data_IF_015047233697
#
_entry.id   IF_015047233697
#
_cell.length_a   1.000
_cell.length_b   1.000
_cell.length_c   1.000
_cell.angle_alpha   90.00
_cell.angle_beta   90.00
_cell.angle_gamma   90.00
#
_symmetry.space_group_name_H-M   'P 1'
#
loop_
_entity.id
_entity.type
_entity.pdbx_description
1 polymer ?
#
# COMPACT_ATOMS: atom_id res chain seq x y z
N UNK A 1 14.14 -21.55 -14.38
CA UNK A 1 14.99 -21.81 -13.12
C UNK A 1 15.52 -20.43 -13.39
N UNK A 2 15.40 -19.44 -12.07
CA UNK A 2 15.29 -17.65 -12.03
C UNK A 2 16.29 -17.87 -12.23
N UNK A 3 17.38 -17.06 -12.76
CA UNK A 3 18.86 -16.71 -12.65
C UNK A 3 19.46 -16.04 -11.43
N UNK A 4 19.86 -16.80 -10.70
CA UNK A 4 20.65 -16.29 -9.42
C UNK A 4 20.31 -14.91 -9.11
N UNK A 5 20.97 -14.04 -9.97
CA UNK A 5 21.07 -12.24 -10.51
C UNK A 5 19.71 -11.77 -10.25
N UNK A 6 18.57 -12.43 -11.02
CA UNK A 6 17.12 -12.17 -10.57
C UNK A 6 16.51 -12.35 -9.18
N UNK A 7 17.10 -13.17 -8.75
CA UNK A 7 15.80 -13.01 -7.17
C UNK A 7 16.66 -11.78 -6.54
N UNK A 8 18.33 -11.82 -6.26
CA UNK A 8 18.84 -10.86 -5.66
C UNK A 8 17.95 -9.48 -6.02
N UNK A 9 18.24 -8.85 -7.59
CA UNK A 9 17.43 -7.65 -8.18
C UNK A 9 16.12 -7.66 -7.17
N UNK A 10 15.00 -9.01 -7.65
CA UNK A 10 13.49 -9.18 -6.85
C UNK A 10 13.65 -8.47 -5.64
N UNK A 11 14.55 -8.81 -4.46
CA UNK A 11 14.57 -8.91 -3.24
C UNK A 11 14.63 -7.35 -3.03
N UNK A 12 15.65 -6.89 -3.61
CA UNK A 12 16.28 -5.28 -3.53
C UNK A 12 14.88 -4.69 -4.19
N UNK A 13 14.72 -4.53 -4.74
CA UNK A 13 13.09 -3.87 -5.35
C UNK A 13 11.95 -3.96 -4.81
N UNK A 14 12.03 -5.25 -3.74
CA UNK A 14 11.13 -5.38 -3.16
C UNK A 14 11.24 -4.77 -1.70
N UNK A 15 12.78 -4.69 -1.14
CA UNK A 15 13.12 -4.05 -0.10
C UNK A 15 13.16 -2.34 -0.18
N UNK A 16 13.37 -2.21 -0.97
CA UNK A 16 13.37 -0.47 -1.54
C UNK A 16 11.94 0.13 -1.67
N UNK A 17 11.10 -0.88 -2.15
CA UNK A 17 9.40 -0.05 -2.87
C UNK A 17 8.96 -0.27 -1.16
N UNK A 18 9.35 -1.17 -0.74
CA UNK A 18 8.70 -1.04 1.05
C UNK A 18 8.94 0.46 1.83
N UNK A 19 10.60 0.33 1.70
CA UNK A 19 10.88 1.65 2.29
C UNK A 19 10.58 3.04 1.72
N UNK A 20 10.28 3.44 0.46
CA UNK A 20 9.95 4.25 -0.12
C UNK A 20 8.39 4.02 0.25
N UNK A 21 7.85 3.17 0.60
CA UNK A 21 6.32 3.42 0.86
C UNK A 21 5.68 3.71 2.29
N UNK A 22 6.75 3.30 3.11
CA UNK A 22 6.78 4.13 4.45
C UNK A 22 7.40 5.27 4.58
N UNK A 23 8.29 5.23 3.87
CA UNK A 23 8.71 7.09 3.81
C UNK A 23 7.59 7.99 3.20
N UNK A 24 6.92 7.49 2.10
CA UNK A 24 5.45 8.18 1.59
C UNK A 24 4.63 8.97 2.13
N UNK A 25 4.10 7.45 3.08
CA UNK A 25 3.34 7.94 4.52
C UNK A 25 3.77 7.96 5.18
N UNK A 26 4.73 8.46 5.42
CA UNK A 26 5.30 9.43 6.95
C UNK A 26 5.44 10.66 6.21
N UNK A 27 5.44 11.27 4.88
CA UNK A 27 5.83 11.91 4.40
C UNK A 27 4.38 13.20 4.08
N UNK A 28 3.36 11.98 3.72
CA UNK A 28 1.99 12.53 4.20
C UNK A 28 1.65 12.89 5.29
N UNK A 29 1.38 12.17 6.46
CA UNK A 29 1.14 12.23 7.41
C UNK A 29 1.79 13.52 8.07
N UNK A 30 3.25 13.72 7.76
CA UNK A 30 3.67 15.10 8.51
C UNK A 30 3.14 16.33 7.26
N UNK A 31 3.21 16.06 5.98
CA UNK A 31 2.78 16.96 5.43
C UNK A 31 0.99 17.60 5.54
N UNK A 32 -0.08 16.37 5.90
CA UNK A 32 -1.52 16.85 5.88
C UNK A 32 -1.66 17.90 7.40
N UNK A 33 -0.67 17.17 8.52
CA UNK A 33 -0.75 17.99 9.79
C UNK A 33 0.32 19.58 9.89
N UNK A 34 0.93 19.64 8.71
CA UNK A 34 1.41 21.42 8.42
C UNK A 34 0.89 21.82 7.51
N UNK A 35 -0.24 21.16 6.61
CA UNK A 35 -0.98 21.67 5.34
C UNK A 35 -1.65 23.21 5.79
N UNK A 36 -1.43 24.34 5.35
CA UNK A 36 -2.36 25.40 5.37
C UNK A 36 -3.86 25.28 5.35
N UNK A 37 -3.86 24.31 4.50
CA UNK A 37 -5.49 23.91 4.21
C UNK A 37 -6.20 22.73 4.90
N UNK A 38 -7.08 22.99 5.73
CA UNK A 38 -7.62 21.51 6.48
C UNK A 38 -8.35 20.50 5.53
N UNK A 39 -8.95 21.04 4.44
CA UNK A 39 -9.34 19.99 3.56
C UNK A 39 -8.89 19.96 2.23
N UNK A 40 -7.38 19.53 2.43
CA UNK A 40 -5.98 19.43 0.77
C UNK A 40 -6.56 17.57 0.30
N UNK A 41 -7.82 17.36 0.31
CA UNK A 41 -8.17 16.89 -0.12
C UNK A 41 -9.28 16.91 -1.77
N UNK A 42 -9.21 18.56 -1.89
CA UNK A 42 -9.55 18.48 -2.76
C UNK A 42 -9.19 19.27 -4.14
N UNK A 43 -7.81 19.37 -3.92
CA UNK A 43 -6.67 19.58 -4.78
C UNK A 43 -7.04 20.50 -5.54
N UNK A 44 -6.91 21.38 -4.49
CA UNK A 44 -7.67 23.58 -4.73
C UNK A 44 -6.11 24.01 -4.98
N UNK A 45 -5.04 23.52 -4.21
CA UNK A 45 -3.75 23.97 -4.04
C UNK A 45 -2.33 23.24 -4.51
N UNK A 46 -1.56 23.65 -5.20
CA UNK A 46 -0.32 22.91 -5.46
C UNK A 46 -0.16 22.21 -4.34
N UNK A 47 -0.11 22.34 -3.17
CA UNK A 47 0.58 21.76 -1.94
C UNK A 47 -0.87 20.22 -1.65
N UNK A 48 -2.09 20.68 -1.90
CA UNK A 48 -2.57 19.08 -2.16
C UNK A 48 -2.60 18.28 -3.23
N UNK A 49 -1.74 18.48 -4.81
CA UNK A 49 -2.04 17.48 -5.73
C UNK A 49 -0.57 17.69 -5.56
N UNK A 50 0.31 17.97 -4.34
CA UNK A 50 1.87 17.48 -3.88
C UNK A 50 1.45 16.18 -2.93
N UNK A 51 0.55 16.22 -2.15
CA UNK A 51 0.28 15.28 -0.81
C UNK A 51 -0.79 14.54 -1.76
N UNK A 52 -1.72 14.66 -2.33
CA UNK A 52 -2.26 13.34 -3.04
C UNK A 52 -1.59 12.66 -3.64
N UNK A 53 -0.39 13.51 -4.79
CA UNK A 53 0.45 12.30 -5.51
C UNK A 53 1.44 11.73 -4.72
N UNK A 54 1.96 11.98 -3.17
CA UNK A 54 2.37 11.22 -2.71
C UNK A 54 1.55 10.23 -1.83
N UNK A 55 0.72 10.15 -1.80
CA UNK A 55 -0.72 9.20 -1.31
C UNK A 55 -0.52 8.15 -2.45
N UNK A 56 -0.73 8.48 -3.72
CA UNK A 56 -0.58 7.69 -4.74
C UNK A 56 0.52 6.86 -5.08
N UNK A 57 1.68 7.40 -5.24
CA UNK A 57 3.05 6.88 -5.14
C UNK A 57 2.86 5.96 -4.34
N UNK A 58 2.48 6.17 -2.45
CA UNK A 58 2.53 5.27 -1.08
C UNK A 58 2.15 3.73 -1.67
N UNK A 59 0.84 4.20 -2.35
CA UNK A 59 -0.07 3.33 -2.57
C UNK A 59 0.31 2.47 -3.81
N UNK A 60 0.67 2.63 -4.57
CA UNK A 60 1.79 2.15 -5.79
C UNK A 60 2.73 0.84 -5.23
N UNK A 61 3.89 1.97 -4.71
CA UNK A 61 4.79 1.15 -4.42
C UNK A 61 4.75 0.55 -3.06
N UNK A 62 4.10 0.57 -2.54
CA UNK A 62 3.43 -1.29 -1.51
C UNK A 62 2.67 -1.90 -2.41
N UNK A 63 2.34 -1.79 -3.44
CA UNK A 63 1.56 -3.06 -4.03
C UNK A 63 2.77 -3.39 -5.00
N UNK A 64 3.80 -2.54 -5.37
CA UNK A 64 4.96 -3.30 -6.10
C UNK A 64 5.76 -4.05 -5.08
N UNK A 65 6.05 -3.42 -3.60
CA UNK A 65 6.83 -4.59 -2.42
C UNK A 65 5.87 -6.03 -2.27
N UNK A 66 4.60 -5.34 -2.18
CA UNK A 66 3.57 -6.76 -2.12
C UNK A 66 3.70 -7.91 -3.18
N UNK A 67 3.55 -7.49 -4.35
CA UNK A 67 4.31 -8.21 -6.13
C UNK A 67 5.65 -8.94 -5.44
N UNK A 68 6.64 -8.21 -4.96
CA UNK A 68 8.16 -8.71 -5.12
C UNK A 68 7.58 -10.03 -3.51
N UNK A 69 7.15 -10.04 -2.71
CA UNK A 69 6.88 -10.59 -1.69
C UNK A 69 6.24 -11.88 -2.21
N UNK A 70 4.99 -11.77 -2.93
CA UNK A 70 4.28 -12.88 -3.22
C UNK A 70 5.62 -13.97 -4.62
N UNK A 71 5.97 -13.04 -5.39
CA UNK A 71 6.93 -13.74 -5.95
C UNK A 71 8.12 -14.77 -5.40
N UNK A 72 8.41 -13.70 -3.78
CA UNK A 72 10.03 -14.28 -3.89
C UNK A 72 9.05 -15.69 -2.34
N UNK A 73 7.98 -15.21 -1.97
CA UNK A 73 7.21 -16.65 -0.82
C UNK A 73 6.51 -17.33 -1.99
N UNK A 74 5.83 -17.61 -3.28
CA UNK A 74 4.83 -17.96 -3.85
C UNK A 74 4.97 -20.09 -3.45
N UNK A 75 6.76 -20.33 -3.85
CA UNK A 75 6.77 -21.41 -3.89
C UNK A 75 6.98 -22.00 -2.39
N UNK A 76 7.16 -21.20 -1.30
CA UNK A 76 6.94 -21.70 0.19
C UNK A 76 6.08 -21.97 1.32
N UNK A 77 5.05 -20.86 0.49
CA UNK A 77 3.03 -20.83 0.75
C UNK A 77 2.41 -21.50 0.17
N UNK A 78 2.58 -21.65 -0.98
CA UNK A 78 1.81 -22.73 -1.58
C UNK A 78 0.76 -21.39 -2.76
N UNK A 79 0.18 -21.70 -3.87
CA UNK A 79 -0.12 -21.18 -4.94
C UNK A 79 -1.31 -20.12 -4.53
N UNK A 80 -2.44 -21.14 -3.57
CA UNK A 80 -3.90 -20.61 -3.05
C UNK A 80 -3.25 -19.02 -2.04
N UNK A 81 -2.08 -19.79 -1.27
CA UNK A 81 -1.99 -18.33 -0.55
C UNK A 81 -1.28 -17.11 -1.03
N UNK A 82 -0.33 -17.80 -1.77
CA UNK A 82 0.01 -16.86 -2.69
C UNK A 82 -0.64 -15.62 -3.53
N UNK A 83 -1.55 -16.34 -4.11
CA UNK A 83 -2.69 -15.18 -4.65
C UNK A 83 -2.88 -13.86 -3.46
N UNK A 84 -3.34 -14.14 -2.32
CA UNK A 84 -3.62 -13.24 -1.53
C UNK A 84 -2.72 -11.98 -1.78
N UNK A 85 -1.48 -12.45 -1.76
CA UNK A 85 -0.77 -10.89 -1.53
C UNK A 85 -0.69 -10.50 -3.09
N UNK A 86 -0.68 -11.58 -3.92
CA UNK A 86 -1.28 -10.58 -5.76
C UNK A 86 -2.31 -9.64 -5.63
N UNK A 87 -3.59 -10.16 -5.39
CA UNK A 87 -4.65 -9.53 -4.61
C UNK A 87 -4.70 -8.32 -4.26
N UNK A 88 -3.98 -8.42 -2.85
CA UNK A 88 -3.40 -7.06 -1.98
C UNK A 88 -2.60 -6.32 -2.94
N UNK A 89 -1.67 -6.55 -3.73
CA UNK A 89 -1.08 -5.79 -4.41
C UNK A 89 -1.84 -4.56 -5.39
N UNK A 90 -2.99 -5.68 -6.35
CA UNK A 90 -3.26 -5.03 -6.84
C UNK A 90 -4.73 -4.01 -6.13
N UNK A 91 -4.92 -4.83 -5.26
CA UNK A 91 -6.14 -3.75 -4.48
C UNK A 91 -5.48 -2.16 -4.28
N UNK A 92 -4.12 -2.25 -3.99
CA UNK A 92 -3.09 -1.14 -3.40
C UNK A 92 -3.15 -0.34 -4.97
N UNK A 93 -2.64 -0.68 -5.93
CA UNK A 93 -3.03 -0.64 -7.14
C UNK A 93 -3.92 0.66 -7.81
N UNK A 94 -5.32 -0.52 -7.73
CA UNK A 94 -5.98 0.34 -8.24
C UNK A 94 -6.19 1.17 -6.94
N UNK A 95 -6.31 1.58 -5.52
CA UNK A 95 -6.57 2.41 -4.68
C UNK A 95 -5.61 3.97 -4.91
N UNK A 96 -4.27 3.69 -5.48
CA UNK A 96 -3.23 4.48 -5.82
C UNK A 96 -3.78 5.28 -6.80
N UNK A 97 -4.39 4.21 -8.03
CA UNK A 97 -4.79 5.31 -9.28
C UNK A 97 -5.60 5.86 -9.08
N UNK A 98 -7.24 5.32 -8.49
CA UNK A 98 -7.93 6.22 -7.63
C UNK A 98 -7.86 6.82 -7.04
N UNK A 99 -7.19 6.99 -6.07
CA UNK A 99 -7.35 8.71 -5.31
C UNK A 99 -7.02 9.49 -6.13
N UNK A 100 -6.06 9.31 -6.89
CA UNK A 100 -5.53 10.87 -7.43
C UNK A 100 -6.34 11.01 -8.70
N UNK A 101 -7.14 10.50 -9.49
CA UNK A 101 -7.89 10.94 -10.21
C UNK A 101 -9.78 11.10 -9.70
N UNK A 102 -10.01 10.45 -8.81
CA UNK A 102 -11.42 10.82 -8.36
C UNK A 102 -11.08 12.82 -7.65
N UNK A 103 -9.93 12.86 -6.31
CA UNK A 103 -10.04 14.20 -6.37
C UNK A 103 -9.21 14.70 -6.84
N UNK A 104 -8.13 14.68 -8.23
CA UNK A 104 -7.96 15.52 -8.42
C UNK A 104 -7.97 16.14 -10.25
N UNK A 105 -8.86 15.18 -10.97
CA UNK A 105 -9.67 14.77 -11.50
C UNK A 105 -11.30 14.95 -11.83
N UNK A 106 -11.72 14.65 -10.67
CA UNK A 106 -13.34 14.76 -10.36
C UNK A 106 -13.79 13.74 -11.03
N UNK A 107 -13.80 11.96 -11.19
CA UNK A 107 -13.42 11.33 -11.99
C UNK A 107 -14.79 10.69 -10.26
N UNK A 108 -15.41 11.27 -10.07
CA UNK A 108 -16.11 10.34 -8.59
C UNK A 108 -16.63 8.38 -8.52
N UNK A 109 -16.94 8.47 -10.16
CA UNK A 109 -17.08 6.95 -10.22
C UNK A 109 -15.81 6.14 -9.82
N UNK A 110 -14.58 6.48 -9.83
CA UNK A 110 -13.56 6.45 -9.21
C UNK A 110 -13.40 6.27 -7.76
N UNK A 111 -13.66 6.98 -7.45
CA UNK A 111 -13.85 6.79 -5.63
C UNK A 111 -14.79 5.52 -5.16
N UNK A 112 -15.88 4.77 -5.70
CA UNK A 112 -16.01 3.54 -5.45
C UNK A 112 -14.39 2.45 -5.87
N UNK A 113 -14.08 2.97 -6.41
CA UNK A 113 -12.57 1.62 -7.12
C UNK A 113 -11.95 1.78 -5.39
N UNK A 114 -11.28 3.07 -5.69
CA UNK A 114 -10.66 3.26 -4.31
C UNK A 114 -10.89 2.68 -3.19
N UNK A 115 -12.58 3.00 -2.45
CA UNK A 115 -12.74 2.24 -1.56
C UNK A 115 -12.39 0.86 -1.28
N UNK A 116 -12.64 0.14 -2.43
CA UNK A 116 -12.84 -1.12 -2.47
C UNK A 116 -11.48 -1.44 -2.62
N UNK A 117 -10.48 -1.01 -2.96
CA UNK A 117 -9.26 -1.58 -3.61
C UNK A 117 -8.48 -1.15 -2.31
N UNK A 118 -8.75 -0.26 -1.74
CA UNK A 118 -8.39 0.22 0.10
C UNK A 118 -8.45 -0.82 0.68
N UNK A 119 -10.33 -1.28 0.94
CA UNK A 119 -10.40 -2.42 1.80
C UNK A 119 -9.74 -3.57 1.38
N UNK A 120 -9.84 -3.47 0.18
CA UNK A 120 -9.42 -5.15 -0.26
C UNK A 120 -8.15 -5.97 0.23
N UNK A 121 -7.40 -4.43 -0.35
CA UNK A 121 -6.02 -4.59 -0.05
C UNK A 121 -5.25 -4.76 0.85
N UNK A 122 -5.97 -3.82 1.91
CA UNK A 122 -6.02 -3.74 3.57
C UNK A 122 -6.30 -4.68 4.22
N UNK A 123 -7.52 -5.28 4.00
CA UNK A 123 -7.31 -7.27 4.33
C UNK A 123 -6.71 -8.15 4.13
N UNK A 124 -6.76 -8.24 2.91
CA UNK A 124 -5.34 -9.20 2.34
C UNK A 124 -4.27 -8.89 2.62
N UNK A 125 -3.83 -7.79 3.15
CA UNK A 125 -2.73 -7.06 3.25
C UNK A 125 -2.41 -8.39 4.70
N UNK A 126 -3.46 -8.01 5.71
CA UNK A 126 -3.50 -8.84 6.89
C UNK A 126 -3.41 -10.33 7.22
N UNK A 127 -4.19 -10.30 5.97
CA UNK A 127 -3.91 -12.41 5.70
C UNK A 127 -2.72 -12.71 5.26
N UNK A 128 -1.96 -11.49 4.47
CA UNK A 128 -1.15 -12.19 3.87
C UNK A 128 0.14 -12.16 4.97
N UNK A 129 0.14 -11.33 5.65
CA UNK A 129 0.69 -10.77 6.92
C UNK A 129 0.76 -12.13 7.45
N UNK A 130 -0.25 -12.70 7.95
CA UNK A 130 0.10 -14.15 8.65
C UNK A 130 0.26 -15.55 7.85
N UNK A 131 -0.25 -15.48 6.90
CA UNK A 131 0.68 -16.63 6.15
C UNK A 131 2.25 -16.30 5.67
N UNK A 132 2.66 -14.77 5.68
CA UNK A 132 4.35 -14.87 5.97
C UNK A 132 4.84 -15.19 7.28
N UNK A 133 4.03 -15.05 8.09
CA UNK A 133 4.75 -16.02 9.49
C UNK A 133 5.40 -17.60 9.14
N UNK A 134 4.66 -18.28 8.50
CA UNK A 134 4.64 -19.82 8.27
C UNK A 134 5.79 -19.60 7.58
N UNK A 135 6.45 -19.36 6.65
CA UNK A 135 7.76 -19.12 5.91
C UNK A 135 8.60 -18.49 6.29
N UNK A 136 9.05 -18.77 7.92
CA UNK A 136 10.40 -18.72 7.92
C UNK A 136 10.41 -16.65 7.78
N UNK A 137 9.73 -15.48 8.00
CA UNK A 137 10.14 -14.49 8.26
C UNK A 137 10.19 -14.19 9.94
N UNK A 138 10.94 -13.26 10.24
CA UNK A 138 10.81 -13.06 11.62
C UNK A 138 9.78 -12.46 11.86
N UNK A 139 9.18 -12.97 13.25
CA UNK A 139 7.81 -12.77 13.56
C UNK A 139 7.75 -11.02 13.90
N UNK A 140 8.56 -10.64 13.94
CA UNK A 140 8.90 -9.01 14.82
C UNK A 140 8.50 -7.98 13.29
N UNK A 141 8.95 -8.58 11.83
CA UNK A 141 8.61 -7.78 10.63
C UNK A 141 6.97 -8.37 10.72
N UNK A 142 6.47 -9.59 11.04
CA UNK A 142 4.98 -9.87 10.31
C UNK A 142 4.37 -9.42 11.42
N UNK A 143 4.28 -8.88 12.81
CA UNK A 143 3.73 -8.57 13.69
C UNK A 143 3.85 -7.02 13.14
N UNK A 144 4.83 -6.24 12.72
CA UNK A 144 5.01 -4.81 12.24
C UNK A 144 3.54 -4.94 10.72
N UNK A 145 3.62 -5.41 9.90
CA UNK A 145 3.00 -5.59 8.70
C UNK A 145 1.51 -5.77 9.05
N UNK A 146 0.92 -6.74 9.73
CA UNK A 146 -0.41 -6.76 10.52
C UNK A 146 -1.13 -5.57 11.65
N UNK A 147 0.08 -5.33 12.33
CA UNK A 147 -0.24 -3.92 13.63
C UNK A 147 0.30 -3.04 12.53
N UNK A 148 0.91 -2.35 11.63
CA UNK A 148 1.23 -1.65 11.02
C UNK A 148 -0.07 -1.43 9.82
N UNK A 149 -0.67 -2.26 9.55
CA UNK A 149 -2.19 -2.04 8.35
C UNK A 149 -3.14 -2.15 9.40
N UNK A 150 -3.75 -2.61 10.53
CA UNK A 150 -4.53 -2.40 11.44
C UNK A 150 -4.37 -1.14 12.15
N UNK A 151 -3.68 -0.59 12.29
CA UNK A 151 -3.57 0.73 12.97
C UNK A 151 -3.49 1.75 11.60
N UNK A 152 -3.28 1.42 10.78
CA UNK A 152 -3.88 2.30 9.51
C UNK A 152 -4.87 2.18 8.95
N UNK A 153 -5.66 0.97 8.96
CA UNK A 153 -7.38 0.76 8.95
C UNK A 153 -7.65 1.60 10.25
N UNK A 154 -7.18 1.65 11.54
CA UNK A 154 -8.16 2.78 12.76
C UNK A 154 -8.10 3.74 12.69
N UNK A 155 -6.76 4.44 12.20
CA UNK A 155 -6.18 5.76 12.16
C UNK A 155 -7.28 6.50 10.74
N UNK A 156 -7.27 5.80 9.94
CA UNK A 156 -8.38 6.07 8.68
C UNK A 156 -9.34 6.76 8.81
N UNK A 157 -10.13 5.91 9.82
CA UNK A 157 -11.52 6.74 11.09
C UNK A 157 -11.60 7.80 11.61
N UNK A 158 -10.42 7.96 11.85
CA UNK A 158 -9.83 9.87 12.64
C UNK A 158 -9.64 11.07 11.40
N UNK A 159 -10.26 10.58 10.40
CA UNK A 159 -9.30 11.95 9.65
C UNK A 159 -10.67 11.55 8.20
N UNK A 160 -11.48 11.57 8.38
CA UNK A 160 -12.74 11.67 7.24
C UNK A 160 -13.12 10.42 6.41
N UNK A 161 -14.21 9.97 6.86
CA UNK A 161 -14.93 9.38 5.74
C UNK A 161 -16.60 10.33 6.02
N UNK A 162 -15.89 11.73 5.76
CA UNK A 162 -17.12 12.32 5.66
C UNK A 162 -16.85 13.37 4.38
#
# INVERSE_FOLDING_TARGET
MIAPNSTARLRMVTGTSAILAGLAWVTKDIGSRVSPDTDYFNCNSSYDYLLNGIDTVAFLVLGLALFGLHKIFRSAMGETRAVIGLVAAAGFGVAGLANLSEHCAGLDALGLAYVIGLILGMLLLVAFGVFLRRVGLPSWCTWLLVLGTVVGVLFSNQGGLI
#
